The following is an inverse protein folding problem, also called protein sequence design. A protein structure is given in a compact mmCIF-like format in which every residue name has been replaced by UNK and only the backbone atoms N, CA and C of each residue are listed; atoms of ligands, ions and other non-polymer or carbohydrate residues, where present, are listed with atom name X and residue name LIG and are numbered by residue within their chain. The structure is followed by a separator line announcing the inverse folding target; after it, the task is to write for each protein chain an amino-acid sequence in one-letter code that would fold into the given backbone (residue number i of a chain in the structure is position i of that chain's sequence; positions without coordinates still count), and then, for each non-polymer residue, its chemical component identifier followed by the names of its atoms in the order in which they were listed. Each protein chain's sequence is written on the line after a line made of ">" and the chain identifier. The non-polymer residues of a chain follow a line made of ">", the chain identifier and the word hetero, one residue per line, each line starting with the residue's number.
data_IF_082194645775
#
_entry.id   IF_082194645775
#
_cell.length_a   1.000
_cell.length_b   1.000
_cell.length_c   1.000
_cell.angle_alpha   90.00
_cell.angle_beta   90.00
_cell.angle_gamma   90.00
#
_symmetry.space_group_name_H-M   'P 1'
#
loop_
_entity.id
_entity.type
_entity.pdbx_description
1 polymer ?
#
# COMPACT_ATOMS: atom_id res chain seq x y z
N UNK A 1 5.66 3.75 -13.60
CA UNK A 1 5.81 3.54 -11.67
C UNK A 1 5.26 2.29 -11.28
N UNK A 2 3.45 2.28 -11.84
CA UNK A 2 2.73 0.94 -11.58
C UNK A 2 3.55 -0.43 -11.99
N UNK A 3 3.65 -0.56 -13.29
CA UNK A 3 4.51 -1.75 -13.52
C UNK A 3 5.92 -1.98 -12.68
N UNK A 4 6.44 -1.36 -12.06
CA UNK A 4 7.38 -1.84 -11.10
C UNK A 4 6.85 -2.08 -9.63
N UNK A 5 5.92 -1.88 -8.98
CA UNK A 5 5.32 -2.45 -8.38
C UNK A 5 4.54 -3.18 -8.97
N UNK A 6 4.15 -3.44 -9.58
CA UNK A 6 3.47 -4.89 -10.36
C UNK A 6 4.27 -6.44 -10.05
N UNK A 7 5.37 -5.78 -10.60
CA UNK A 7 6.80 -6.60 -10.35
C UNK A 7 7.31 -6.82 -9.26
N UNK A 8 7.19 -6.11 -8.09
CA UNK A 8 7.60 -5.90 -6.54
C UNK A 8 6.26 -7.18 -6.35
N UNK A 9 4.83 -7.40 -6.08
CA UNK A 9 4.37 -7.87 -5.70
C UNK A 9 3.81 -8.99 -6.93
N UNK A 10 4.90 -9.70 -7.91
CA UNK A 10 4.86 -10.81 -8.81
C UNK A 10 3.48 -11.17 -9.87
N UNK A 11 2.80 -10.06 -9.60
CA UNK A 11 1.85 -10.08 -10.75
C UNK A 11 2.80 -9.50 -12.62
N UNK A 12 3.70 -9.27 -12.48
CA UNK A 12 4.40 -9.31 -13.61
C UNK A 12 6.50 -9.49 -13.40
N UNK A 13 6.84 -10.11 -14.84
CA UNK A 13 7.97 -10.92 -14.23
C UNK A 13 9.03 -9.64 -14.85
N UNK A 14 10.38 -9.55 -14.16
CA UNK A 14 11.34 -8.66 -14.38
C UNK A 14 11.98 -9.32 -15.87
N UNK A 15 11.89 -8.34 -16.88
CA UNK A 15 12.58 -8.89 -17.89
C UNK A 15 14.54 -9.21 -17.80
N UNK A 16 14.67 -8.64 -17.13
CA UNK A 16 16.09 -8.61 -16.39
C UNK A 16 16.25 -7.62 -14.80
N UNK A 17 17.49 -7.97 -14.14
CA UNK A 17 17.80 -7.94 -12.82
C UNK A 17 16.99 -8.96 -11.50
N UNK A 18 16.92 -8.66 -10.43
CA UNK A 18 17.13 -9.64 -9.47
C UNK A 18 16.29 -8.53 -8.44
N UNK A 19 14.95 -9.03 -8.13
CA UNK A 19 13.93 -8.10 -6.77
C UNK A 19 14.56 -9.25 -5.40
N UNK A 20 14.79 -8.80 -4.49
CA UNK A 20 15.04 -9.10 -3.36
C UNK A 20 14.49 -8.85 -2.05
N UNK A 21 14.01 -9.61 -1.17
CA UNK A 21 13.24 -8.99 -0.09
C UNK A 21 13.94 -9.45 1.24
N UNK A 22 14.79 -8.99 2.03
CA UNK A 22 15.47 -9.37 2.97
C UNK A 22 16.75 -10.43 2.55
N UNK A 23 17.48 -9.96 1.20
CA UNK A 23 18.57 -10.47 0.78
C UNK A 23 18.11 -11.84 -0.27
N UNK A 24 16.95 -12.16 -0.37
CA UNK A 24 16.35 -13.71 -0.60
C UNK A 24 15.86 -12.80 -2.08
N UNK A 25 16.10 -13.62 -2.94
CA UNK A 25 15.62 -13.50 -4.49
C UNK A 25 13.79 -13.96 -4.07
N UNK A 26 13.56 -13.25 -4.92
CA UNK A 26 11.75 -13.29 -4.91
C UNK A 26 11.32 -13.52 -6.00
N UNK A 27 12.08 -13.43 -7.55
CA UNK A 27 11.81 -12.82 -8.93
C UNK A 27 10.77 -14.47 -9.09
N UNK A 28 10.87 -15.79 -8.70
CA UNK A 28 10.76 -16.78 -9.05
C UNK A 28 9.04 -17.11 -7.99
N UNK A 29 8.82 -16.04 -7.18
CA UNK A 29 8.09 -16.72 -5.78
C UNK A 29 6.45 -16.11 -6.54
N UNK A 30 5.44 -16.71 -6.69
CA UNK A 30 4.07 -15.87 -6.83
C UNK A 30 3.55 -15.65 -6.06
N UNK A 31 2.96 -14.49 -6.27
CA UNK A 31 2.31 -13.03 -5.20
C UNK A 31 1.63 -13.60 -4.01
N UNK A 32 1.49 -14.67 -4.21
CA UNK A 32 0.34 -15.60 -2.92
C UNK A 32 1.55 -15.54 -1.62
N UNK A 33 2.36 -15.88 -2.16
CA UNK A 33 3.61 -16.61 -1.55
C UNK A 33 4.93 -15.58 -0.55
N UNK A 34 4.91 -14.92 -1.79
CA UNK A 34 5.86 -13.17 -1.00
C UNK A 34 5.32 -12.54 0.23
N UNK A 35 4.51 -12.89 1.33
CA UNK A 35 3.58 -12.18 2.06
C UNK A 35 3.75 -11.17 1.86
N UNK A 36 3.83 -10.76 0.72
CA UNK A 36 3.58 -8.63 0.56
C UNK A 36 1.93 -8.31 0.43
N UNK A 37 1.67 -7.43 1.35
CA UNK A 37 0.15 -6.68 1.59
C UNK A 37 0.14 -5.66 0.31
N UNK A 38 -1.15 -5.44 -0.24
CA UNK A 38 -0.91 -4.18 -1.32
C UNK A 38 -2.66 -4.01 -1.50
N UNK A 39 -2.51 -2.60 -1.84
CA UNK A 39 -3.15 -1.89 -1.87
C UNK A 39 -3.30 -1.24 -3.12
N UNK A 40 -4.82 -1.53 -4.62
CA UNK A 40 -4.80 -1.12 -5.31
C UNK A 40 -5.25 0.36 -5.74
N UNK A 41 -5.09 0.97 -6.58
CA UNK A 41 -5.83 2.12 -6.75
C UNK A 41 -7.36 2.14 -6.76
N UNK A 42 -7.90 1.30 -7.20
CA UNK A 42 -9.58 0.75 -7.13
C UNK A 42 -9.79 0.02 -5.65
N UNK A 43 -8.87 0.21 -4.92
CA UNK A 43 -9.30 -0.74 -3.60
C UNK A 43 -9.43 -2.32 -4.32
N UNK A 44 -9.70 -2.46 -5.69
CA UNK A 44 -10.37 -4.23 -5.42
C UNK A 44 -10.74 -5.37 -4.53
N UNK A 45 -11.51 -4.46 -3.87
CA UNK A 45 -12.74 -5.21 -2.52
C UNK A 45 -13.73 -6.34 -3.71
N UNK A 46 -13.63 -6.93 -3.34
CA UNK A 46 -14.71 -8.25 -3.96
C UNK A 46 -15.87 -7.72 -3.96
N UNK A 47 -16.95 -7.29 -4.25
CA UNK A 47 -17.84 -6.76 -4.27
C UNK A 47 -19.19 -7.52 -3.91
N UNK A 48 -18.84 -8.94 -4.14
CA UNK A 48 -19.74 -10.13 -3.44
C UNK A 48 -19.66 -10.22 -2.09
N UNK A 49 -18.93 -10.64 -1.49
CA UNK A 49 -18.07 -10.32 -0.33
C UNK A 49 -18.38 -9.33 0.63
N UNK A 50 -18.67 -9.37 1.95
CA UNK A 50 -18.49 -8.65 3.06
C UNK A 50 -17.27 -7.54 3.47
N UNK A 51 -17.46 -6.52 4.26
CA UNK A 51 -16.40 -6.68 4.37
C UNK A 51 -15.30 -7.51 4.94
N UNK A 52 -15.83 -7.97 6.52
CA UNK A 52 -15.23 -9.11 7.09
C UNK A 52 -14.76 -10.34 6.27
N UNK A 53 -15.74 -10.73 5.13
CA UNK A 53 -15.14 -11.43 4.32
C UNK A 53 -13.76 -11.55 3.37
N UNK A 54 -14.26 -9.97 2.88
CA UNK A 54 -13.02 -9.61 2.17
C UNK A 54 -11.25 -9.65 3.43
N UNK A 55 -11.45 -9.42 4.42
CA UNK A 55 -10.33 -9.68 5.14
C UNK A 55 -10.34 -11.13 5.21
N UNK A 56 -11.13 -11.81 5.73
CA UNK A 56 -11.10 -13.09 5.63
C UNK A 56 -10.34 -13.50 5.00
N UNK A 57 -10.53 -13.36 3.59
CA UNK A 57 -9.76 -13.78 2.19
C UNK A 57 -8.57 -14.19 2.60
N UNK A 58 -7.32 -13.54 2.65
CA UNK A 58 -6.26 -13.61 2.87
C UNK A 58 -5.95 -14.57 3.92
N UNK A 59 -6.77 -14.31 4.88
CA UNK A 59 -6.15 -15.36 5.88
C UNK A 59 -6.10 -16.86 5.14
N UNK A 60 -7.91 -17.12 4.88
CA UNK A 60 -8.11 -18.24 3.91
C UNK A 60 -7.24 -18.90 3.30
N UNK A 61 -6.65 -18.01 1.95
CA UNK A 61 -5.47 -19.07 1.43
C UNK A 61 -3.99 -19.15 1.95
N UNK A 62 -4.11 -18.69 2.85
CA UNK A 62 -3.03 -19.03 3.99
C UNK A 62 -3.28 -20.43 5.01
N UNK A 63 -4.68 -20.44 5.07
CA UNK A 63 -5.14 -21.81 5.91
C UNK A 63 -5.41 -21.82 7.49
N UNK A 64 -5.13 -20.37 7.59
CA UNK A 64 -5.34 -19.90 8.90
C UNK A 64 -7.03 -20.26 9.65
N UNK A 65 -7.18 -20.69 10.90
CA UNK A 65 -8.06 -21.39 11.65
C UNK A 65 -8.87 -20.32 11.80
N UNK A 66 -10.36 -20.64 11.58
CA UNK A 66 -11.47 -20.07 12.02
C UNK A 66 -11.05 -19.14 13.68
N UNK A 67 -11.06 -19.74 13.79
CA UNK A 67 -11.10 -19.03 15.49
C UNK A 67 -9.78 -17.77 15.06
N UNK A 68 -8.69 -18.48 14.62
CA UNK A 68 -7.60 -17.22 15.06
C UNK A 68 -7.97 -16.09 13.61
N UNK A 69 -8.58 -16.84 12.78
CA UNK A 69 -9.17 -15.53 11.06
C UNK A 69 -10.44 -14.78 12.27
N UNK A 70 -11.63 -15.30 12.97
CA UNK A 70 -12.24 -14.25 13.03
C UNK A 70 -11.63 -13.41 13.95
N UNK A 71 -10.46 -13.66 15.12
CA UNK A 71 -9.96 -12.86 15.49
C UNK A 71 -9.45 -11.62 15.01
N UNK A 72 -8.21 -12.16 14.34
CA UNK A 72 -7.42 -11.22 13.06
C UNK A 72 -8.29 -10.20 12.20
N UNK A 73 -9.72 -11.03 11.86
CA UNK A 73 -10.37 -9.80 10.95
C UNK A 73 -10.29 -8.55 12.17
N UNK A 74 -11.28 -9.00 13.15
CA UNK A 74 -11.72 -8.15 14.16
C UNK A 74 -10.90 -6.94 14.44
N UNK A 75 -9.53 -7.54 15.06
CA UNK A 75 -8.67 -6.67 15.21
C UNK A 75 -8.31 -5.68 14.25
N UNK A 76 -8.16 -6.08 13.29
CA UNK A 76 -7.82 -4.99 11.97
C UNK A 76 -9.12 -4.43 11.18
N UNK A 77 -10.43 -4.57 11.53
CA UNK A 77 -11.18 -3.84 11.71
C UNK A 77 -11.00 -2.60 12.75
N UNK A 78 -11.17 -3.07 13.73
CA UNK A 78 -10.95 -2.14 15.01
C UNK A 78 -9.66 -1.12 14.71
N UNK A 79 -8.69 -1.25 14.13
CA UNK A 79 -7.48 -0.66 13.46
C UNK A 79 -7.64 0.66 12.75
N UNK A 80 -8.92 0.61 12.02
CA UNK A 80 -8.87 1.53 11.07
C UNK A 80 -10.61 2.14 11.15
N UNK A 81 -10.63 1.62 12.44
CA UNK A 81 -11.94 2.34 12.82
C UNK A 81 -13.29 1.89 12.11
N UNK A 82 -13.29 0.74 11.91
CA UNK A 82 -14.40 0.01 10.67
C UNK A 82 -15.02 -1.42 11.64
N UNK A 83 -15.23 -1.39 12.75
CA UNK A 83 -15.40 -2.45 13.56
C UNK A 83 -16.86 -2.65 13.23
N UNK A 84 -17.60 -1.74 13.29
CA UNK A 84 -19.13 -1.95 12.86
C UNK A 84 -19.47 -2.42 11.74
N UNK A 85 -18.61 -1.90 10.60
CA UNK A 85 -18.82 -2.04 9.40
C UNK A 85 -18.51 -3.78 8.94
N UNK A 86 -18.40 -4.72 9.65
CA UNK A 86 -17.99 -5.70 9.18
C UNK A 86 -19.02 -6.93 8.50
N UNK A 87 -20.22 -6.63 8.53
CA UNK A 87 -21.65 -7.21 7.57
C UNK A 87 -22.06 -6.51 6.66
N UNK A 88 -21.78 -5.45 6.55
CA UNK A 88 -21.87 -4.37 5.11
C UNK A 88 -20.92 -4.99 3.67
N UNK A 89 -21.49 -4.51 2.83
CA UNK A 89 -21.01 -5.16 1.82
C UNK A 89 -19.90 -3.75 0.93
N UNK A 90 -19.19 -3.88 0.01
CA UNK A 90 -18.40 -2.46 -0.55
C UNK A 90 -19.37 -1.56 -0.66
N UNK A 91 -20.59 -2.02 -1.55
CA UNK A 91 -21.74 -1.14 -2.37
C UNK A 91 -21.90 -0.17 -1.41
N UNK A 92 -22.16 -0.22 0.05
CA UNK A 92 -22.69 0.05 1.07
C UNK A 92 -21.71 1.42 1.42
N UNK A 93 -20.57 1.56 1.17
CA UNK A 93 -19.70 2.10 2.04
C UNK A 93 -19.15 2.89 0.77
N UNK A 94 -18.84 4.21 1.65
CA UNK A 94 -18.05 5.67 1.12
C UNK A 94 -16.62 5.16 0.63
N UNK A 95 -16.13 5.92 -0.22
CA UNK A 95 -14.90 5.82 -0.50
C UNK A 95 -13.86 5.81 -0.18
N UNK A 96 -13.32 6.60 1.05
CA UNK A 96 -12.95 6.36 2.07
C UNK A 96 -12.80 5.30 2.91
N UNK A 97 -13.98 4.85 3.51
CA UNK A 97 -14.67 3.73 4.11
C UNK A 97 -14.01 2.05 3.14
N UNK A 98 -14.08 2.53 1.66
CA UNK A 98 -13.60 1.43 0.79
C UNK A 98 -11.95 1.02 1.25
N UNK A 99 -11.39 2.70 0.81
CA UNK A 99 -10.01 2.50 1.31
C UNK A 99 -9.55 1.69 2.46
N UNK A 100 -10.45 2.40 3.42
CA UNK A 100 -9.75 1.78 5.02
C UNK A 100 -9.91 0.14 4.94
N UNK A 101 -11.18 -0.32 4.59
CA UNK A 101 -11.41 -1.62 4.08
C UNK A 101 -10.38 -2.43 3.76
N UNK A 102 -9.50 -1.92 2.27
CA UNK A 102 -8.45 -2.34 1.64
C UNK A 102 -7.20 -2.36 2.05
N UNK A 103 -7.21 -0.87 2.87
CA UNK A 103 -5.85 -0.98 3.71
C UNK A 103 -5.98 -2.18 5.12
N UNK A 104 -6.76 -2.46 5.93
CA UNK A 104 -7.33 -3.49 6.67
C UNK A 104 -6.89 -5.03 5.79
N UNK A 105 -7.63 -4.89 5.09
CA UNK A 105 -7.54 -6.52 4.15
C UNK A 105 -5.84 -6.65 3.98
N UNK A 106 -4.84 -5.35 3.54
CA UNK A 106 -3.69 -6.01 2.99
C UNK A 106 -3.02 -6.01 4.72
N UNK A 107 -3.26 -5.67 5.44
CA UNK A 107 -2.56 -5.70 6.92
C UNK A 107 -2.78 -6.77 7.81
N UNK A 108 -4.00 -7.55 7.09
CA UNK A 108 -4.92 -8.56 8.51
C UNK A 108 -3.78 -9.67 8.38
N UNK A 109 -2.94 -9.84 7.12
CA UNK A 109 -1.63 -11.08 7.99
C UNK A 109 -0.61 -10.23 8.37
N UNK A 110 -0.53 -9.38 9.07
CA UNK A 110 0.78 -9.07 9.25
C UNK A 110 2.01 -8.98 8.57
N UNK A 111 1.47 -8.60 7.02
CA UNK A 111 2.91 -8.43 6.27
C UNK A 111 4.03 -7.33 6.75
N UNK A 112 5.50 -7.82 6.53
CA UNK A 112 6.77 -7.45 6.55
C UNK A 112 6.67 -5.73 5.39
N UNK A 113 5.92 -5.93 4.08
CA UNK A 113 5.83 -5.17 3.41
C UNK A 113 4.65 -5.06 2.94
N UNK A 114 4.14 -3.51 2.70
CA UNK A 114 2.67 -3.02 1.79
C UNK A 114 3.04 -2.56 0.38
N UNK A 115 2.60 -2.52 -0.50
CA UNK A 115 2.61 -2.25 -1.69
C UNK A 115 1.02 -0.71 -2.03
N UNK A 116 1.19 0.38 -2.00
CA UNK A 116 0.15 0.73 -2.18
C UNK A 116 0.60 1.67 -3.69
N UNK A 117 -0.54 1.41 -4.53
CA UNK A 117 -0.71 1.91 -6.18
C UNK A 117 -1.54 3.06 -5.99
N UNK A 118 -1.19 4.33 -6.03
CA UNK A 118 -2.20 5.81 -5.73
C UNK A 118 -3.43 5.30 -5.01
N UNK A 119 -3.09 4.84 -3.86
CA UNK A 119 -4.67 4.62 -3.06
C UNK A 119 -5.35 5.90 -2.47
N UNK A 120 -4.98 7.17 -2.55
CA UNK A 120 -5.56 8.41 -2.39
C UNK A 120 -6.00 9.17 -3.35
N UNK A 121 -6.13 8.74 -5.00
CA UNK A 121 -5.83 9.68 -6.07
C UNK A 121 -7.79 9.70 -6.16
N UNK A 122 -8.36 9.17 -5.85
CA UNK A 122 -9.59 8.88 -5.77
C UNK A 122 -10.55 10.05 -4.24
N UNK A 123 -9.94 10.25 -3.80
CA UNK A 123 -10.57 11.10 -2.48
C UNK A 123 -10.40 12.94 -2.68
N UNK A 124 -11.58 13.32 -1.96
CA UNK A 124 -11.56 14.82 -2.20
C UNK A 124 -10.41 15.02 -1.00
N UNK A 125 -10.12 16.61 -1.42
CA UNK A 125 -8.74 16.85 -0.37
C UNK A 125 -8.68 16.66 1.29
N UNK A 126 -9.85 16.81 1.93
CA UNK A 126 -9.92 16.78 3.59
C UNK A 126 -9.91 15.52 4.05
N UNK A 127 -10.03 14.62 3.01
CA UNK A 127 -10.28 13.16 3.46
C UNK A 127 -8.65 12.56 3.06
N UNK A 128 -8.08 13.01 2.55
CA UNK A 128 -6.78 11.81 1.49
C UNK A 128 -5.77 12.67 2.59
N UNK A 129 -6.03 13.90 2.93
CA UNK A 129 -5.00 14.21 4.31
C UNK A 129 -5.55 13.96 5.76
N UNK A 130 -6.68 13.24 5.86
CA UNK A 130 -6.79 12.43 7.12
C UNK A 130 -6.46 11.17 7.10
N UNK A 131 -6.12 10.37 5.87
CA UNK A 131 -5.76 9.27 5.79
C UNK A 131 -4.18 8.90 5.15
N UNK A 132 -3.53 10.13 4.37
CA UNK A 132 -2.54 10.23 4.78
C UNK A 132 -1.89 9.89 6.36
N UNK A 133 -2.00 10.58 7.21
CA UNK A 133 -2.00 10.82 8.77
C UNK A 133 -1.98 8.92 9.16
N UNK A 134 -3.30 8.76 8.35
CA UNK A 134 -3.37 7.42 9.50
C UNK A 134 -2.46 6.18 8.84
N UNK A 135 -2.45 6.05 7.64
CA UNK A 135 -1.77 5.45 6.84
C UNK A 135 0.22 5.82 7.81
N UNK A 136 0.67 6.75 6.84
CA UNK A 136 1.53 6.88 7.89
C UNK A 136 1.82 6.67 9.61
N UNK A 137 0.94 7.05 10.13
CA UNK A 137 0.65 6.46 11.78
C UNK A 137 0.94 4.91 11.64
N UNK A 138 0.06 3.87 11.09
CA UNK A 138 -0.27 3.07 11.17
C UNK A 138 0.86 2.02 10.68
N UNK A 139 1.70 2.63 9.65
CA UNK A 139 3.13 1.85 9.28
C UNK A 139 4.05 2.12 10.15
N UNK A 140 4.19 2.81 11.32
CA UNK A 140 4.74 3.36 12.45
C UNK A 140 4.74 2.52 13.68
N UNK A 141 3.85 2.51 13.41
CA UNK A 141 2.97 1.47 14.82
C UNK A 141 3.04 0.17 14.57
N UNK A 142 2.92 -0.44 13.80
CA UNK A 142 3.54 -1.49 13.19
C UNK A 142 4.56 -1.94 12.69
N UNK A 143 5.56 -1.20 12.72
CA UNK A 143 6.98 -1.44 12.78
C UNK A 143 7.22 -1.70 10.97
N UNK A 144 6.09 -1.44 9.79
CA UNK A 144 6.18 -2.31 8.44
C UNK A 144 6.67 -1.12 7.58
N UNK A 145 7.46 -1.72 6.28
CA UNK A 145 7.67 -1.08 5.13
C UNK A 145 6.53 -0.79 4.50
N UNK A 146 6.74 0.41 4.06
CA UNK A 146 5.82 0.96 2.99
C UNK A 146 6.35 1.18 1.83
N UNK A 147 5.62 0.91 0.56
CA UNK A 147 6.46 1.33 -0.83
C UNK A 147 4.62 2.06 -1.31
N UNK A 148 5.07 3.30 -1.09
CA UNK A 148 3.75 4.02 -1.91
C UNK A 148 4.03 4.55 -3.21
N UNK A 149 2.87 4.52 -4.61
CA UNK A 149 3.07 5.03 -5.95
C UNK A 149 2.13 6.46 -5.58
N UNK A 150 2.98 7.77 -6.50
CA UNK A 150 1.73 8.28 -5.92
C UNK A 150 2.49 9.59 -7.49
N UNK A 151 1.65 10.46 -7.65
CA UNK A 151 1.71 11.56 -8.64
C UNK A 151 1.32 12.84 -7.99
N UNK A 152 1.38 12.49 -6.65
CA UNK A 152 1.09 13.68 -5.71
C UNK A 152 2.37 13.94 -4.91
N UNK A 153 3.38 15.36 -5.65
CA UNK A 153 4.28 15.26 -4.75
C UNK A 153 4.21 15.90 -3.65
N UNK A 154 3.11 16.76 -2.64
CA UNK A 154 2.97 16.77 -1.36
C UNK A 154 2.62 15.50 -0.56
N UNK A 155 2.07 14.08 -0.90
CA UNK A 155 2.08 12.85 -0.82
C UNK A 155 3.60 12.42 -0.41
N UNK A 156 4.10 12.93 -1.75
CA UNK A 156 5.46 12.05 -2.02
C UNK A 156 5.99 11.97 -0.75
N UNK A 157 6.11 13.76 -0.57
CA UNK A 157 7.79 14.49 0.51
C UNK A 157 7.19 14.34 2.04
N UNK A 158 5.82 14.37 2.41
CA UNK A 158 5.02 14.27 3.74
C UNK A 158 4.62 13.33 4.20
N UNK A 159 4.59 11.90 3.84
CA UNK A 159 4.59 10.55 3.74
C UNK A 159 5.53 9.66 4.25
N UNK A 160 7.05 10.19 3.58
CA UNK A 160 7.96 9.13 2.72
C UNK A 160 9.49 9.31 3.57
N UNK A 161 9.88 8.08 3.93
CA UNK A 161 11.28 8.92 4.67
C UNK A 161 12.46 8.74 3.37
N UNK A 162 11.55 8.05 2.46
CA UNK A 162 12.55 8.03 1.29
C UNK A 162 11.87 8.16 -0.06
N UNK A 163 12.23 9.03 -1.14
CA UNK A 163 11.80 9.52 -2.42
C UNK A 163 12.30 8.61 -3.47
N UNK A 164 11.79 8.38 -4.42
CA UNK A 164 12.04 7.47 -5.69
C UNK A 164 11.56 8.43 -6.93
N UNK A 165 12.44 9.61 -7.69
CA UNK A 165 12.00 10.44 -8.46
C UNK A 165 11.81 9.66 -9.90
N UNK A 166 10.93 9.43 -10.29
CA UNK A 166 11.07 8.83 -11.68
C UNK A 166 10.54 9.20 -12.73
N UNK A 167 11.75 9.30 -13.92
CA UNK A 167 11.35 9.94 -15.19
C UNK A 167 11.32 8.69 -16.44
N UNK A 168 10.79 8.45 -17.30
CA UNK A 168 11.47 7.90 -18.49
C UNK A 168 11.19 6.35 -18.20
N UNK A 169 11.22 6.04 -17.40
CA UNK A 169 11.36 4.14 -16.85
C UNK A 169 12.63 4.39 -15.76
N UNK A 170 13.24 5.44 -15.53
CA UNK A 170 14.56 5.84 -14.70
C UNK A 170 14.13 6.44 -13.29
N UNK A 171 14.72 5.82 -12.33
CA UNK A 171 15.06 6.25 -10.83
C UNK A 171 15.97 7.60 -11.44
N UNK A 172 15.68 8.67 -11.13
CA UNK A 172 16.52 10.01 -11.59
C UNK A 172 17.15 10.22 -9.78
N UNK A 173 16.10 10.20 -8.60
CA UNK A 173 17.29 10.38 -7.50
C UNK A 173 16.20 9.37 -6.65
N UNK A 174 16.91 9.03 -5.61
CA UNK A 174 16.30 8.05 -4.42
C UNK A 174 17.13 8.57 -3.21
N UNK A 175 16.44 9.54 -2.62
CA UNK A 175 16.70 10.24 -0.95
C UNK A 175 15.69 11.04 -0.35
N UNK A 176 15.82 11.13 1.00
CA UNK A 176 14.74 12.05 1.83
C UNK A 176 14.69 13.21 1.45
N UNK A 177 13.02 13.48 1.84
CA UNK A 177 12.95 14.21 1.30
C UNK A 177 13.37 15.86 1.61
N UNK A 178 13.98 16.17 2.30
CA UNK A 178 15.04 17.59 2.51
C UNK A 178 16.36 17.45 1.30
N UNK A 179 17.06 16.15 1.54
CA UNK A 179 18.00 15.85 0.65
C UNK A 179 17.39 16.44 -1.04
N UNK A 180 16.13 15.37 -1.28
CA UNK A 180 15.83 16.31 -2.69
C UNK A 180 15.63 17.56 -2.71
N UNK A 181 15.18 18.15 -1.71
CA UNK A 181 15.07 19.80 -2.30
C UNK A 181 16.35 20.62 -2.04
N UNK A 182 17.15 20.32 -1.12
CA UNK A 182 18.62 20.86 -1.04
C UNK A 182 19.53 20.53 -2.35
N UNK A 183 19.40 19.40 -2.34
CA UNK A 183 20.83 18.85 -3.12
C UNK A 183 20.38 17.94 -4.27
N UNK A 184 19.34 18.01 -5.62
CA UNK A 184 18.72 18.06 -6.62
C UNK A 184 20.03 17.37 -7.46
N UNK A 185 19.91 16.16 -7.77
CA UNK A 185 20.79 15.84 -8.99
C UNK A 185 21.04 16.21 -10.30
N UNK A 186 19.75 16.67 -10.96
CA UNK A 186 19.10 17.30 -12.08
C UNK A 186 17.95 18.15 -11.86
N UNK A 187 18.03 18.84 -13.17
CA UNK A 187 16.97 19.76 -13.48
C UNK A 187 15.59 19.27 -13.45
N UNK A 188 15.33 18.02 -13.81
CA UNK A 188 14.21 17.53 -13.50
C UNK A 188 13.53 16.93 -12.18
N UNK A 189 14.82 16.88 -11.24
CA UNK A 189 14.31 16.26 -10.00
C UNK A 189 14.06 17.87 -9.21
N UNK A 190 14.81 19.11 -9.25
CA UNK A 190 14.82 20.29 -9.27
C UNK A 190 13.24 21.34 -9.37
N UNK A 191 12.84 20.58 -10.89
CA UNK A 191 11.45 21.35 -11.19
C UNK A 191 10.38 19.85 -10.60
N UNK A 192 10.54 19.00 -10.40
CA UNK A 192 10.09 18.76 -9.29
C UNK A 192 9.04 18.85 -8.32
N UNK A 193 10.57 19.06 -7.18
CA UNK A 193 10.52 19.30 -5.90
C UNK A 193 9.74 21.23 -5.97
N UNK A 194 10.09 21.50 -7.02
CA UNK A 194 9.88 22.70 -6.84
C UNK A 194 8.42 23.82 -7.39
N UNK A 195 7.65 22.67 -7.70
CA UNK A 195 6.67 22.98 -8.35
C UNK A 195 5.52 23.06 -7.17
#
# INVERSE_FOLDING_TARGET
>A
KTPCLMMLAGFETATHGDIRLDGKSINNIPPHKRGIGMVFQNYALFPHMTVAENLAFPLEVRKIGKSVREQKVKTALDRVQMGDFGGRRPAQLSGGQQQRVALARALVFEPELVLMDEPLGALDKQLRETLQFEITHLAHELGITVVYVTHDQTEALTMSDRVAVFENGRIQQLAPPDQLYEEPENSFVAQFIGE
#
